data_IF_976113268872
#
_entry.id   IF_976113268872
#
_cell.length_a   1.000
_cell.length_b   1.000
_cell.length_c   1.000
_cell.angle_alpha   90.00
_cell.angle_beta   90.00
_cell.angle_gamma   90.00
#
_symmetry.space_group_name_H-M   'P 1'
#
loop_
_entity.id
_entity.type
_entity.pdbx_description
1 polymer ?
#
# COMPACT_ATOMS: atom_id res chain seq x y z
N UNK A 1 -13.14 -0.44 3.49
CA UNK A 1 -13.46 -0.99 2.29
C UNK A 1 -12.42 -1.70 1.60
N UNK A 2 -12.23 -3.13 1.40
CA UNK A 2 -11.07 -4.02 1.59
C UNK A 2 -11.15 -3.79 -0.04
N UNK A 3 -9.70 -3.26 -0.70
CA UNK A 3 -9.36 -2.89 -2.15
C UNK A 3 -7.77 -3.89 -2.05
N UNK A 4 -8.35 -4.87 -3.26
CA UNK A 4 -7.31 -5.51 -3.75
C UNK A 4 -6.26 -4.68 -5.06
N UNK A 5 -4.65 -5.02 -4.35
CA UNK A 5 -4.01 -3.61 -5.03
C UNK A 5 -2.86 -4.80 -5.60
N UNK A 6 -2.81 -4.27 -7.29
CA UNK A 6 -1.28 -4.77 -7.87
C UNK A 6 -0.73 -3.53 -8.01
N UNK A 7 0.45 -3.82 -7.33
CA UNK A 7 1.84 -2.88 -7.75
C UNK A 7 2.56 -4.44 -8.43
N UNK A 8 3.22 -3.26 -9.18
CA UNK A 8 4.22 -3.38 -10.35
C UNK A 8 5.47 -2.88 -11.08
N UNK A 9 6.51 -2.97 -10.43
CA UNK A 9 8.04 -2.29 -10.93
C UNK A 9 9.18 -3.06 -11.76
N UNK A 10 9.51 -4.15 -10.46
CA UNK A 10 10.33 -5.51 -11.01
C UNK A 10 9.75 -6.56 -10.85
N UNK A 11 8.93 -6.66 -10.05
CA UNK A 11 7.71 -8.03 -9.51
C UNK A 11 6.58 -7.39 -9.75
N UNK A 12 5.60 -8.21 -9.93
CA UNK A 12 3.94 -8.05 -9.79
C UNK A 12 3.83 -8.43 -8.23
N UNK A 13 2.96 -7.60 -7.20
CA UNK A 13 2.84 -7.90 -6.14
C UNK A 13 1.37 -7.83 -5.89
N UNK A 14 0.83 -8.23 -5.23
CA UNK A 14 -0.62 -8.85 -4.90
C UNK A 14 -1.18 -8.22 -3.35
N UNK A 15 -2.04 -7.70 -3.34
CA UNK A 15 -2.23 -7.37 -1.51
C UNK A 15 -3.71 -6.52 -1.32
N UNK A 16 -3.95 -6.76 -0.20
CA UNK A 16 -5.50 -6.16 -0.15
C UNK A 16 -5.25 -4.85 1.09
N UNK A 17 -5.89 -3.65 1.08
CA UNK A 17 -5.56 -2.77 1.91
C UNK A 17 -6.85 -2.50 2.21
N UNK A 18 -7.63 -2.04 3.62
CA UNK A 18 -8.46 -2.29 4.38
C UNK A 18 -8.80 -0.53 4.17
N UNK A 19 -9.78 0.33 3.08
CA UNK A 19 -9.61 2.02 2.92
C UNK A 19 -10.84 2.34 3.44
N UNK A 20 -10.72 3.40 4.13
CA UNK A 20 -12.20 4.24 4.83
C UNK A 20 -12.47 4.42 2.81
N UNK A 21 -13.98 5.20 3.31
CA UNK A 21 -15.05 5.05 2.32
C UNK A 21 -14.26 6.82 1.60
N UNK A 22 -14.13 6.97 0.35
CA UNK A 22 -13.75 8.01 -0.04
C UNK A 22 -12.37 7.97 -0.50
N UNK A 23 -11.14 7.54 0.46
CA UNK A 23 -9.68 7.56 0.44
C UNK A 23 -9.42 7.59 -0.77
N UNK A 24 -7.61 8.70 -0.97
CA UNK A 24 -7.59 7.95 -2.60
C UNK A 24 -6.54 7.17 -2.94
N UNK A 25 -6.42 5.81 -3.32
CA UNK A 25 -5.52 5.30 -3.11
C UNK A 25 -4.53 5.44 -3.67
N UNK A 26 -3.91 6.29 -4.93
CA UNK A 26 -3.07 6.48 -5.52
C UNK A 26 -1.97 7.27 -4.84
N UNK A 27 -2.85 8.01 -3.98
CA UNK A 27 -2.27 9.71 -3.18
C UNK A 27 -1.66 9.07 -2.24
N UNK A 28 -2.29 7.42 -1.44
CA UNK A 28 -1.57 7.29 0.01
C UNK A 28 -0.47 6.27 -0.73
N UNK A 29 -0.45 5.70 -1.58
CA UNK A 29 0.14 4.49 -2.35
C UNK A 29 1.72 5.22 -2.75
N UNK A 30 1.31 6.55 -3.05
CA UNK A 30 2.44 7.31 -3.42
C UNK A 30 3.31 7.93 -2.30
N UNK A 31 2.51 8.10 -0.94
CA UNK A 31 3.41 8.46 -0.08
C UNK A 31 3.65 7.39 0.68
N UNK A 32 3.12 5.97 0.63
CA UNK A 32 3.62 5.23 1.14
C UNK A 32 5.15 4.34 0.27
N UNK A 33 4.87 4.94 -1.02
CA UNK A 33 6.28 4.37 -1.94
C UNK A 33 7.16 5.07 -1.59
N UNK A 34 7.24 6.62 -0.85
CA UNK A 34 8.36 7.15 -0.37
C UNK A 34 8.94 6.50 0.76
N UNK A 35 8.45 5.42 1.62
CA UNK A 35 9.18 5.02 2.88
C UNK A 35 9.96 3.97 2.58
N UNK A 36 10.73 3.73 3.55
CA UNK A 36 11.91 2.49 3.69
C UNK A 36 11.06 1.38 3.77
N UNK A 37 10.42 1.32 4.88
CA UNK A 37 9.50 0.30 5.17
C UNK A 37 8.50 -0.45 3.88
N UNK A 38 8.10 0.44 3.31
CA UNK A 38 7.24 -0.02 1.96
C UNK A 38 8.13 -0.67 1.14
N UNK A 39 9.68 -0.68 1.04
CA UNK A 39 9.83 -1.48 0.16
C UNK A 39 10.58 -2.78 0.91
N UNK A 40 10.49 -2.58 2.23
CA UNK A 40 10.72 -4.11 2.96
C UNK A 40 9.38 -4.98 2.57
N UNK A 41 8.50 -4.50 2.77
CA UNK A 41 7.22 -5.50 2.67
C UNK A 41 6.85 -5.85 1.20
N UNK A 42 7.42 -5.08 -0.05
CA UNK A 42 6.74 -5.00 -1.28
C UNK A 42 8.04 -5.93 -2.35
N UNK A 43 9.53 -5.33 -1.47
CA UNK A 43 10.86 -5.00 -2.48
C UNK A 43 11.70 -6.36 -2.19
N UNK A 44 12.31 -6.68 -2.45
CA UNK A 44 13.67 -7.63 -2.02
C UNK A 44 14.81 -6.93 -2.23
N UNK A 45 14.95 -5.24 -1.93
CA UNK A 45 15.55 -4.01 -2.25
C UNK A 45 16.34 -4.42 -3.25
N UNK A 46 15.94 -4.33 -4.45
CA UNK A 46 16.54 -4.05 -5.63
C UNK A 46 15.79 -3.07 -6.84
N UNK A 47 15.28 -2.25 -7.06
CA UNK A 47 14.98 -1.02 -8.17
C UNK A 47 15.18 0.23 -7.97
N UNK A 48 15.92 0.50 -9.26
CA UNK A 48 15.73 1.94 -9.88
C UNK A 48 14.36 2.08 -10.15
N UNK A 49 14.00 3.65 -10.31
CA UNK A 49 13.62 4.63 -11.02
C UNK A 49 12.94 3.45 -12.24
N UNK A 50 11.56 2.93 -12.38
CA UNK A 50 11.03 2.49 -12.82
C UNK A 50 9.50 3.16 -12.81
N UNK A 51 8.41 3.09 -14.31
CA UNK A 51 7.14 3.89 -14.19
C UNK A 51 6.24 2.77 -13.51
N UNK A 52 5.98 2.90 -12.07
CA UNK A 52 4.75 2.17 -11.66
C UNK A 52 3.16 2.18 -12.05
N UNK A 53 2.72 1.40 -12.46
CA UNK A 53 1.25 1.48 -12.31
C UNK A 53 0.45 0.68 -11.26
N UNK A 54 -0.42 1.09 -10.37
CA UNK A 54 -1.42 1.20 -9.68
C UNK A 54 -2.52 1.08 -10.14
N UNK A 55 -3.17 -0.16 -10.27
CA UNK A 55 -4.48 -0.49 -10.42
C UNK A 55 -5.09 -1.60 -9.30
N UNK A 56 -6.24 -0.67 -8.65
CA UNK A 56 -7.36 -1.46 -8.26
C UNK A 56 -7.91 -2.67 -9.21
N UNK A 57 -7.81 -4.10 -8.48
CA UNK A 57 -8.19 -5.08 -9.26
C UNK A 57 -9.69 -5.66 -8.56
N UNK A 58 -10.14 -6.49 -9.39
CA UNK A 58 -11.61 -7.11 -8.78
C UNK A 58 -11.09 -8.23 -7.44
N UNK A 59 -12.02 -8.48 -6.99
CA UNK A 59 -11.70 -9.21 -5.60
C UNK A 59 -11.97 -10.69 -6.45
N UNK A 60 -12.07 -11.10 -7.51
CA UNK A 60 -11.77 -12.31 -8.09
C UNK A 60 -10.48 -13.17 -8.47
N UNK A 61 -9.38 -11.91 -8.36
CA UNK A 61 -8.17 -12.59 -8.92
C UNK A 61 -7.99 -13.27 -7.65
N UNK A 62 -7.27 -14.37 -7.99
CA UNK A 62 -6.70 -15.24 -6.89
C UNK A 62 -5.45 -15.38 -7.24
N UNK A 63 -4.47 -14.66 -7.01
CA UNK A 63 -3.08 -14.38 -6.69
C UNK A 63 -3.72 -14.94 -5.33
N UNK A 64 -2.36 -16.25 -5.04
CA UNK A 64 -2.18 -16.68 -3.99
C UNK A 64 -1.81 -16.27 -2.31
N UNK A 65 -1.69 -14.90 -2.80
CA UNK A 65 -1.31 -13.70 -1.70
C UNK A 65 -2.18 -12.45 -1.28
N UNK A 66 -3.80 -13.52 -0.80
CA UNK A 66 -4.54 -12.46 0.08
C UNK A 66 -3.93 -11.89 1.51
N UNK A 67 -2.62 -11.76 1.00
CA UNK A 67 -2.34 -11.12 2.59
C UNK A 67 -2.94 -9.54 2.65
N UNK A 68 -3.24 -8.84 4.08
CA UNK A 68 -4.02 -7.85 4.05
C UNK A 68 -2.80 -6.97 4.92
N UNK A 69 -2.45 -6.06 4.07
CA UNK A 69 -0.98 -5.53 4.84
C UNK A 69 -1.42 -4.24 5.64
N UNK A 70 -3.11 -3.82 5.99
CA UNK A 70 -3.68 -2.76 6.12
C UNK A 70 -2.51 -2.17 7.79
N UNK A 71 -2.29 -3.09 8.69
CA UNK A 71 -1.53 -2.84 9.84
C UNK A 71 -0.16 -2.65 9.18
N UNK A 72 0.73 -3.55 8.96
CA UNK A 72 1.50 -3.08 8.51
C UNK A 72 2.04 -1.76 7.95
N UNK A 73 1.45 -1.30 6.69
CA UNK A 73 1.39 -0.25 6.40
C UNK A 73 1.15 1.11 6.97
N UNK A 74 0.37 0.65 8.08
CA UNK A 74 -0.22 1.76 9.22
C UNK A 74 0.99 2.00 9.58
N UNK A 75 1.89 1.12 10.62
CA UNK A 75 3.14 0.77 11.21
C UNK A 75 4.31 1.62 10.62
N UNK A 76 4.25 1.44 9.39
CA UNK A 76 4.87 2.62 8.13
C UNK A 76 4.80 3.56 8.33
N UNK A 77 3.33 4.07 8.28
CA UNK A 77 3.10 4.97 8.58
C UNK A 77 3.67 5.78 9.72
N UNK A 78 3.30 5.38 10.80
CA UNK A 78 3.56 5.64 12.13
C UNK A 78 5.27 6.15 12.51
N UNK A 79 5.76 5.46 11.55
CA UNK A 79 7.43 5.06 11.99
C UNK A 79 7.84 6.44 11.16
N UNK A 80 7.54 6.54 10.17
CA UNK A 80 8.54 7.06 9.07
C UNK A 80 8.19 8.46 8.11
N UNK A 81 6.38 8.61 8.20
CA UNK A 81 5.60 9.60 7.99
C UNK A 81 5.55 10.38 8.86
N UNK A 82 5.41 12.06 8.65
CA UNK A 82 5.09 12.98 9.59
C UNK A 82 4.21 13.96 9.09
N UNK A 83 3.40 14.73 10.11
CA UNK A 83 2.56 15.77 10.02
C UNK A 83 1.67 15.38 9.29
N UNK A 84 1.78 15.95 7.67
CA UNK A 84 0.18 15.94 7.07
C UNK A 84 -0.12 14.45 6.25
N UNK A 85 1.37 13.61 6.10
CA UNK A 85 1.19 12.88 5.13
C UNK A 85 0.96 11.56 5.90
N UNK A 86 1.69 11.75 7.47
CA UNK A 86 1.28 10.29 8.43
C UNK A 86 -0.01 10.37 8.54
N UNK A 87 -0.79 11.38 8.57
CA UNK A 87 -2.21 11.92 8.82
C UNK A 87 -3.12 11.43 7.64
N UNK A 88 -2.96 11.80 6.97
CA UNK A 88 -3.27 11.32 5.73
C UNK A 88 -3.64 9.70 5.42
N UNK A 89 -2.18 9.24 5.34
CA UNK A 89 -2.06 7.55 5.14
C UNK A 89 -2.73 6.72 6.25
N UNK A 90 -2.87 6.93 7.63
CA UNK A 90 -3.36 6.36 8.92
C UNK A 90 -5.05 7.00 8.84
N UNK A 91 -5.46 8.24 8.68
CA UNK A 91 -6.76 8.43 8.15
C UNK A 91 -7.25 7.63 7.03
N UNK A 92 -6.89 7.45 5.89
CA UNK A 92 -6.96 6.35 5.11
C UNK A 92 -7.10 4.96 4.70
N UNK A 93 -5.97 4.74 5.77
CA UNK A 93 -5.76 2.89 6.09
C UNK A 93 -7.08 3.10 7.47
N UNK A 94 -7.89 1.72 7.32
CA UNK A 94 -8.89 1.06 8.23
C UNK A 94 -7.95 0.95 9.75
N UNK A 95 -8.75 1.13 10.70
CA UNK A 95 -7.32 0.26 11.78
C UNK A 95 -8.36 -1.00 12.28
N UNK A 96 -7.97 -2.02 12.10
CA UNK A 96 -8.31 -3.17 12.44
C UNK A 96 -8.71 -3.53 13.90
N UNK A 97 -9.83 -3.09 14.38
CA UNK A 97 -10.15 -3.53 16.15
C UNK A 97 -10.00 -4.68 16.84
#
# INVERSE_FOLDING_TARGET
MKKSVMYSETRTWFFDLDMAEGADLDEVMSVLRGTDGFYRYVDDGMSEEIECEWSDVSEDWNGDDDSDYTEEFREVAERELDGKERHMVLSALVKKG
#
